data_IF_461375622259
#
_entry.id   IF_461375622259
#
_cell.length_a   1.000
_cell.length_b   1.000
_cell.length_c   1.000
_cell.angle_alpha   90.00
_cell.angle_beta   90.00
_cell.angle_gamma   90.00
#
_symmetry.space_group_name_H-M   'P 1'
#
loop_
_entity.id
_entity.type
_entity.pdbx_description
1 polymer ?
#
# COMPACT_ATOMS: atom_id res chain seq x y z
N UNK A 1 10.13 0.28 -5.78
CA UNK A 1 9.06 0.70 -6.53
C UNK A 1 8.38 -0.55 -7.28
N UNK A 2 6.87 -0.51 -7.16
CA UNK A 2 6.59 -1.47 -8.08
C UNK A 2 5.87 -0.55 -9.40
N UNK A 3 6.03 -1.57 -10.48
CA UNK A 3 5.34 -0.89 -11.63
C UNK A 3 4.75 -1.54 -12.44
N UNK A 4 3.79 -1.01 -13.21
CA UNK A 4 3.29 -1.79 -14.65
C UNK A 4 3.21 -3.61 -14.18
N UNK A 5 2.35 -3.88 -12.68
CA UNK A 5 2.16 -5.09 -12.70
C UNK A 5 0.95 -5.07 -12.62
N UNK A 6 0.18 -6.24 -13.62
CA UNK A 6 -1.24 -7.25 -13.68
C UNK A 6 -0.97 -8.79 -12.81
N UNK A 7 -2.26 -8.28 -12.31
CA UNK A 7 -2.61 -10.46 -11.76
C UNK A 7 -1.39 -10.54 -11.15
N UNK A 8 -0.74 -9.85 -10.33
CA UNK A 8 0.40 -9.86 -9.52
C UNK A 8 -0.01 -10.16 -7.66
N UNK A 9 0.98 -11.22 -7.38
CA UNK A 9 0.65 -11.30 -5.50
C UNK A 9 2.20 -10.65 -5.31
N UNK A 10 2.70 -10.05 -4.51
CA UNK A 10 3.46 -9.18 -4.06
C UNK A 10 4.14 -9.38 -2.73
N UNK A 11 4.90 -9.76 -2.12
CA UNK A 11 5.13 -9.60 -0.83
C UNK A 11 6.53 -9.13 -0.48
N UNK A 12 6.78 -7.89 0.14
CA UNK A 12 7.61 -7.11 0.54
C UNK A 12 8.08 -7.36 1.54
N UNK A 13 8.70 -8.42 2.35
CA UNK A 13 8.98 -8.47 3.95
C UNK A 13 10.41 -8.04 4.46
N UNK A 14 10.62 -6.81 4.15
CA UNK A 14 11.89 -6.30 4.51
C UNK A 14 11.34 -4.38 4.74
N UNK A 15 12.25 -4.10 5.60
CA UNK A 15 12.49 -2.75 5.86
C UNK A 15 12.42 -2.27 4.49
N UNK A 16 11.91 -0.39 4.00
CA UNK A 16 12.31 -0.01 3.45
C UNK A 16 11.44 1.74 3.77
N UNK A 17 12.86 2.68 3.16
CA UNK A 17 12.28 4.09 3.40
C UNK A 17 11.03 4.52 2.71
N UNK A 18 10.95 4.12 1.45
CA UNK A 18 9.61 4.82 0.69
C UNK A 18 9.39 3.32 -0.49
N UNK A 19 7.93 3.48 -0.80
CA UNK A 19 7.48 2.55 -1.41
C UNK A 19 6.38 3.48 -2.71
N UNK A 20 6.98 3.40 -4.09
CA UNK A 20 6.06 4.08 -5.33
C UNK A 20 5.77 2.79 -5.56
N UNK A 21 3.98 2.39 -5.88
CA UNK A 21 3.44 1.98 -6.27
C UNK A 21 2.63 2.49 -7.29
N UNK A 22 3.04 1.98 -9.00
CA UNK A 22 2.23 2.84 -10.03
C UNK A 22 1.81 2.33 -11.34
N UNK A 23 0.48 2.57 -11.69
CA UNK A 23 0.12 1.32 -12.74
C UNK A 23 -0.13 -0.57 -13.02
N UNK A 24 -0.81 -0.54 -11.13
CA UNK A 24 -1.01 -1.45 -11.06
C UNK A 24 -2.93 -1.68 -11.44
N UNK A 25 -2.74 -3.34 -11.83
CA UNK A 25 -3.62 -3.82 -11.98
C UNK A 25 -4.29 -5.47 -11.40
N UNK A 26 -5.51 -5.01 -10.60
CA UNK A 26 -5.47 -6.25 -9.89
C UNK A 26 -4.21 -7.20 -9.08
N UNK A 27 -4.11 -6.44 -8.64
CA UNK A 27 -2.47 -6.68 -7.61
C UNK A 27 -3.14 -6.80 -6.43
N UNK A 28 -2.52 -7.59 -5.48
CA UNK A 28 -2.27 -8.01 -4.22
C UNK A 28 -0.82 -7.36 -3.79
N UNK A 29 -0.62 -6.41 -2.77
CA UNK A 29 0.41 -5.90 -2.62
C UNK A 29 0.45 -6.40 -0.63
N UNK A 30 1.55 -6.99 -0.47
CA UNK A 30 1.64 -6.62 1.13
C UNK A 30 3.26 -6.32 1.54
N UNK A 31 3.61 -5.21 2.11
CA UNK A 31 4.64 -4.34 2.71
C UNK A 31 4.78 -4.79 4.21
N UNK A 32 5.94 -5.40 4.86
CA UNK A 32 6.60 -4.74 5.83
C UNK A 32 6.73 -2.94 5.98
N UNK A 33 6.99 -2.76 7.37
CA UNK A 33 6.85 -1.36 7.41
C UNK A 33 7.75 -0.14 6.10
N UNK A 34 6.96 0.95 5.69
CA UNK A 34 7.87 1.49 5.18
C UNK A 34 8.10 3.04 6.13
N UNK A 35 9.35 2.94 6.69
CA UNK A 35 9.64 4.24 7.62
C UNK A 35 9.66 5.71 7.44
N UNK A 36 9.46 5.81 5.72
CA UNK A 36 8.70 7.17 5.22
C UNK A 36 7.16 7.14 4.85
N UNK A 37 7.38 6.89 3.13
CA UNK A 37 6.52 7.24 2.93
C UNK A 37 6.10 6.24 1.58
N UNK A 38 4.68 6.11 1.33
CA UNK A 38 4.09 5.62 0.07
C UNK A 38 3.29 6.61 -0.59
N UNK A 39 3.66 6.51 -1.66
CA UNK A 39 3.27 7.05 -2.86
C UNK A 39 2.52 5.98 -3.83
N UNK A 40 1.06 5.72 -3.92
CA UNK A 40 0.36 5.25 -4.50
C UNK A 40 -0.07 6.21 -5.58
N UNK A 41 -0.15 5.79 -7.36
CA UNK A 41 -0.58 6.36 -8.35
C UNK A 41 -1.50 5.14 -9.28
N UNK A 42 -2.38 5.79 -9.94
CA UNK A 42 -2.86 4.65 -10.86
C UNK A 42 -3.01 3.63 -11.09
N UNK A 43 -4.05 3.46 -9.72
CA UNK A 43 -3.80 1.81 -9.24
C UNK A 43 -5.77 1.24 -9.34
N UNK A 44 -5.74 -0.01 -9.70
CA UNK A 44 -7.19 0.13 -9.93
C UNK A 44 -7.68 -1.96 -9.53
N UNK A 45 -8.27 -2.09 -8.88
CA UNK A 45 -8.73 -3.56 -8.81
C UNK A 45 -8.10 -4.58 -7.84
N UNK A 46 -7.34 -3.52 -7.40
CA UNK A 46 -6.44 -4.12 -6.10
C UNK A 46 -6.52 -4.25 -4.66
N UNK A 47 -5.30 -4.74 -4.04
CA UNK A 47 -5.46 -5.14 -2.72
C UNK A 47 -4.00 -4.58 -1.96
N UNK A 48 -4.00 -3.56 -0.87
CA UNK A 48 -2.86 -2.91 -0.75
C UNK A 48 -2.95 -2.99 0.99
N UNK A 49 -1.54 -3.78 1.35
CA UNK A 49 -1.68 -3.98 3.11
C UNK A 49 -0.16 -3.16 2.99
N UNK A 50 -0.18 -2.33 4.09
CA UNK A 50 0.98 -0.94 4.07
C UNK A 50 0.55 -0.35 5.41
N UNK A 51 2.13 -0.08 5.69
CA UNK A 51 2.59 0.30 7.32
C UNK A 51 3.54 1.27 6.94
N UNK A 52 3.33 2.71 6.97
CA UNK A 52 3.46 3.82 7.14
C UNK A 52 3.79 4.85 7.57
N UNK A 53 4.48 5.96 7.95
CA UNK A 53 4.51 7.17 8.68
C UNK A 53 3.51 8.22 7.26
N UNK A 54 3.89 8.46 6.67
CA UNK A 54 2.51 9.09 5.47
C UNK A 54 2.54 8.35 4.53
N UNK A 55 1.12 8.18 3.74
CA UNK A 55 0.37 7.19 2.75
C UNK A 55 -0.34 8.45 1.54
N UNK A 56 -0.27 8.90 0.60
CA UNK A 56 -0.58 9.77 -0.41
C UNK A 56 -1.23 8.44 -1.68
N UNK A 57 -2.22 8.68 -2.01
CA UNK A 57 -3.31 7.86 -2.95
C UNK A 57 -3.71 8.74 -4.11
N UNK A 58 -3.62 8.69 -4.95
CA UNK A 58 -3.91 9.19 -6.16
C UNK A 58 -4.44 8.25 -7.34
N UNK A 59 -5.35 9.12 -8.38
CA UNK A 59 -5.99 8.20 -9.35
C UNK A 59 -5.95 6.40 -9.06
N UNK A 60 -7.10 6.57 -8.16
CA UNK A 60 -7.34 4.96 -7.79
C UNK A 60 -8.61 4.73 -7.91
N UNK A 61 -8.86 3.27 -8.40
CA UNK A 61 -10.13 2.68 -8.12
C UNK A 61 -10.71 1.86 -7.66
N UNK A 62 -11.73 0.88 -7.25
CA UNK A 62 -11.98 -0.11 -7.03
C UNK A 62 -11.05 -1.10 -6.33
N UNK A 63 -10.11 -0.01 -4.75
CA UNK A 63 -9.15 -0.40 -4.55
C UNK A 63 -9.32 -0.96 -3.24
N UNK A 64 -8.65 -2.28 -2.15
CA UNK A 64 -8.82 -2.19 -0.41
C UNK A 64 -7.66 -1.57 -0.41
N UNK A 65 -7.59 -1.41 1.01
CA UNK A 65 -6.54 -0.49 1.45
C UNK A 65 -6.61 -0.93 3.01
N UNK A 66 -5.46 -1.54 3.85
CA UNK A 66 -5.20 -2.53 4.86
C UNK A 66 -3.89 -1.64 4.77
N UNK A 67 -4.52 -0.79 5.94
CA UNK A 67 -3.50 0.74 6.39
C UNK A 67 -2.89 1.08 8.10
N UNK A 68 -2.06 0.83 7.92
CA UNK A 68 -1.49 1.91 9.91
C UNK A 68 -0.32 2.74 9.28
N UNK A 69 -1.08 3.82 9.29
CA UNK A 69 -0.39 5.03 9.11
C UNK A 69 -0.50 5.88 10.03
N UNK A 70 1.24 6.93 10.47
CA UNK A 70 0.98 7.70 11.89
C UNK A 70 0.28 9.51 11.66
N UNK A 71 1.05 9.84 10.12
CA UNK A 71 -0.49 10.62 9.59
C UNK A 71 -1.39 10.44 9.53
N UNK A 72 -2.64 11.47 8.84
CA UNK A 72 -3.46 11.30 8.26
C UNK A 72 -3.10 11.44 6.73
N UNK A 73 -3.53 10.10 5.74
CA UNK A 73 -3.27 9.91 4.34
C UNK A 73 -4.22 10.71 3.65
N UNK A 74 -3.30 11.18 2.63
CA UNK A 74 -3.44 12.41 1.09
C UNK A 74 -4.64 11.46 0.22
N UNK A 75 -5.26 11.58 -0.15
CA UNK A 75 -6.23 10.97 -0.71
C UNK A 75 -6.95 11.99 -2.10
N UNK A 76 -6.73 11.80 -3.14
CA UNK A 76 -6.98 12.05 -4.09
C UNK A 76 -6.84 11.75 -5.78
N UNK A 77 -8.79 12.28 -6.58
CA UNK A 77 -9.07 11.41 -7.44
C UNK A 77 -9.43 9.88 -7.12
N UNK A 78 -9.84 9.78 -6.45
CA UNK A 78 -10.17 8.00 -6.02
C UNK A 78 -12.06 8.05 -6.08
N UNK A 79 -12.39 6.18 -6.24
CA UNK A 79 -13.31 6.03 -6.39
C UNK A 79 -13.51 4.64 -6.23
N UNK A 80 -15.01 4.10 -5.45
CA UNK A 80 -14.94 2.87 -4.61
C UNK A 80 -13.84 2.06 -3.94
N UNK A 81 -12.99 3.18 -3.48
CA UNK A 81 -11.90 2.51 -2.47
C UNK A 81 -12.83 2.28 -1.04
N UNK A 82 -12.03 1.32 -0.36
CA UNK A 82 -12.13 0.56 1.08
C UNK A 82 -10.89 1.06 1.67
N UNK A 83 -10.85 1.81 3.42
CA UNK A 83 -9.71 1.48 4.12
C UNK A 83 -10.35 0.64 5.40
N UNK A 84 -9.22 -0.26 5.59
CA UNK A 84 -9.41 -1.09 6.80
C UNK A 84 -8.29 -1.24 7.61
N UNK A 85 -7.95 -1.52 8.59
CA UNK A 85 -7.17 -1.41 9.94
C UNK A 85 -6.18 -2.25 9.56
N UNK A 86 -4.86 -2.11 9.04
CA UNK A 86 -3.96 -3.46 8.84
C UNK A 86 -3.94 -4.28 9.88
N UNK A 87 -3.48 -5.52 8.98
CA UNK A 87 -3.57 -7.01 9.57
C UNK A 87 -2.74 -7.86 9.39
N UNK A 88 -1.88 -7.34 8.90
CA UNK A 88 -0.33 -8.72 8.53
C UNK A 88 0.02 -8.94 9.38
N UNK A 89 0.24 -10.07 9.61
CA UNK A 89 1.37 -10.40 10.33
C UNK A 89 2.49 -11.55 10.02
N UNK A 90 3.48 -11.50 10.02
CA UNK A 90 4.60 -12.60 9.73
C UNK A 90 5.94 -12.59 10.53
N UNK A 91 6.66 -13.38 11.52
CA UNK A 91 7.77 -13.67 11.80
C UNK A 91 8.62 -12.54 11.36
N UNK A 92 9.08 -11.50 12.28
CA UNK A 92 9.95 -10.22 12.63
C UNK A 92 8.91 -9.06 12.13
N UNK A 93 7.74 -8.97 12.03
CA UNK A 93 6.72 -7.79 12.01
C UNK A 93 6.76 -7.15 13.08
N UNK A 94 6.39 -7.33 14.08
CA UNK A 94 5.48 -7.13 15.33
C UNK A 94 7.00 -6.14 16.02
N UNK A 95 8.59 -6.21 15.82
CA UNK A 95 9.70 -5.63 16.33
C UNK A 95 9.77 -4.56 15.36
N UNK A 96 9.00 -4.69 13.87
CA UNK A 96 9.30 -3.57 13.10
C UNK A 96 8.49 -2.17 12.89
N UNK A 97 7.22 -2.50 13.57
CA UNK A 97 6.00 -1.88 13.21
C UNK A 97 6.05 -0.63 13.94
#
# INVERSE_FOLDING_TARGET
MLTNLSNCKVYLNGKCRALYVNKLRNCQVYTGPVTESVLIDDVEGSTLMLASQQIRIHSTKNTYFYVRVRSPPIVEYISSVRFALFALHYPRLEDAL
#
